data_IF_110372247238
#
_entry.id   IF_110372247238
#
_cell.length_a   1.000
_cell.length_b   1.000
_cell.length_c   1.000
_cell.angle_alpha   90.00
_cell.angle_beta   90.00
_cell.angle_gamma   90.00
#
_symmetry.space_group_name_H-M   'P 1'
#
loop_
_entity.id
_entity.type
_entity.pdbx_description
1 polymer ?
#
# COMPACT_ATOMS: atom_id res chain seq x y z
N UNK A 1 18.39 -7.18 -23.64
CA UNK A 1 17.57 -6.96 -22.30
C UNK A 1 17.81 -7.38 -20.68
N UNK A 2 18.18 -5.88 -20.09
CA UNK A 2 18.42 -6.25 -18.67
C UNK A 2 17.20 -7.00 -18.09
N UNK A 3 16.81 -8.23 -17.33
CA UNK A 3 15.71 -8.07 -16.87
C UNK A 3 15.68 -7.79 -15.39
N UNK A 4 16.76 -7.12 -14.88
CA UNK A 4 17.18 -6.31 -13.68
C UNK A 4 16.57 -4.97 -13.43
N UNK A 5 15.99 -4.07 -14.90
CA UNK A 5 16.16 -2.73 -14.84
C UNK A 5 14.77 -2.55 -15.87
N UNK A 6 13.42 -3.46 -15.33
CA UNK A 6 12.45 -2.60 -16.51
C UNK A 6 11.78 -1.37 -15.67
N UNK A 7 12.47 -1.50 -14.23
CA UNK A 7 11.62 -0.27 -13.63
C UNK A 7 12.97 0.64 -13.15
N UNK A 8 12.49 2.12 -13.02
CA UNK A 8 13.63 3.00 -12.49
C UNK A 8 13.81 2.75 -10.99
N UNK A 9 15.48 3.07 -10.71
CA UNK A 9 15.57 2.95 -9.10
C UNK A 9 15.18 4.43 -7.89
N UNK A 10 14.70 4.81 -8.64
CA UNK A 10 13.86 6.53 -8.14
C UNK A 10 12.83 6.81 -8.54
N UNK A 11 11.83 7.03 -7.75
CA UNK A 11 10.60 7.45 -8.03
C UNK A 11 10.09 9.10 -6.94
N UNK A 12 9.56 9.37 -6.93
CA UNK A 12 9.41 11.44 -7.02
C UNK A 12 8.03 11.26 -7.02
N UNK A 13 7.35 11.97 -6.12
CA UNK A 13 5.60 12.00 -5.27
C UNK A 13 5.71 12.79 -6.80
N UNK A 14 6.49 13.82 -7.70
CA UNK A 14 5.50 14.45 -9.05
C UNK A 14 5.44 13.41 -9.82
N UNK A 15 6.39 12.27 -10.14
CA UNK A 15 6.17 11.40 -11.19
C UNK A 15 5.13 10.44 -10.50
N UNK A 16 4.64 10.03 -9.14
CA UNK A 16 3.73 9.41 -8.69
C UNK A 16 2.63 9.86 -9.13
N UNK A 17 2.55 11.42 -9.12
CA UNK A 17 1.10 12.00 -9.37
C UNK A 17 0.59 11.78 -10.72
N UNK A 18 2.15 11.89 -11.86
CA UNK A 18 1.74 11.82 -13.58
C UNK A 18 1.45 10.32 -14.19
N UNK A 19 1.51 9.26 -13.11
CA UNK A 19 1.59 8.20 -13.30
C UNK A 19 -0.09 7.68 -13.42
N UNK A 20 -0.67 7.15 -14.54
CA UNK A 20 -1.51 7.30 -14.39
C UNK A 20 -1.94 5.62 -14.02
N UNK A 21 -3.14 5.38 -12.98
CA UNK A 21 -3.51 4.48 -12.16
C UNK A 21 -3.37 2.96 -13.51
N UNK A 22 -2.58 1.62 -12.88
CA UNK A 22 -2.78 0.38 -13.54
C UNK A 22 -4.25 0.12 -14.32
N UNK A 23 -4.35 -0.59 -15.27
CA UNK A 23 -5.71 -0.94 -15.55
C UNK A 23 -5.87 -2.34 -14.79
N UNK A 24 -7.42 -1.95 -14.41
CA UNK A 24 -8.11 -2.75 -13.26
C UNK A 24 -7.47 -2.89 -11.56
N UNK A 25 -6.34 -1.36 -11.65
CA UNK A 25 -6.21 -1.23 -10.34
C UNK A 25 -6.04 0.02 -9.56
N UNK A 26 -6.56 0.46 -8.36
CA UNK A 26 -6.40 1.91 -7.59
C UNK A 26 -5.51 2.45 -7.52
N UNK A 27 -4.08 1.90 -7.94
CA UNK A 27 -2.99 2.83 -7.83
C UNK A 27 -1.81 2.64 -8.84
N UNK A 28 -1.00 3.47 -8.96
CA UNK A 28 -0.41 3.66 -9.84
C UNK A 28 1.24 2.84 -9.43
N UNK A 29 1.62 2.17 -10.46
CA UNK A 29 2.75 0.99 -10.24
C UNK A 29 4.07 2.20 -10.50
N UNK A 30 4.75 2.30 -9.45
CA UNK A 30 6.43 3.13 -9.60
C UNK A 30 7.28 2.17 -10.01
N UNK A 31 7.46 1.03 -9.14
CA UNK A 31 8.63 0.74 -8.87
C UNK A 31 8.20 -1.13 -8.74
N UNK A 32 8.86 -1.76 -9.19
CA UNK A 32 9.08 -3.59 -9.42
C UNK A 32 10.08 -4.23 -9.12
N UNK A 33 10.68 -5.04 -8.25
CA UNK A 33 11.40 -6.01 -7.72
C UNK A 33 11.53 -7.06 -7.22
N UNK A 34 11.57 -8.35 -8.19
CA UNK A 34 11.15 -9.53 -7.56
C UNK A 34 9.67 -9.42 -7.21
N UNK A 35 9.16 -9.35 -5.63
CA UNK A 35 7.75 -9.74 -4.97
C UNK A 35 7.55 -8.34 -4.64
N UNK A 36 8.44 -7.07 -4.87
CA UNK A 36 8.11 -5.73 -4.12
C UNK A 36 7.97 -5.01 -5.15
N UNK A 37 6.54 -4.16 -4.91
CA UNK A 37 5.86 -3.30 -5.84
C UNK A 37 6.15 -2.05 -4.38
N UNK A 38 6.62 -0.91 -5.32
CA UNK A 38 6.49 0.40 -5.05
C UNK A 38 5.11 1.02 -6.07
N UNK A 39 4.14 1.42 -4.99
CA UNK A 39 2.54 1.80 -5.61
C UNK A 39 2.16 2.92 -5.24
N UNK A 40 1.79 4.15 -5.60
CA UNK A 40 0.97 5.05 -5.11
C UNK A 40 -0.44 5.34 -5.40
N UNK A 41 -1.21 5.57 -4.48
CA UNK A 41 -2.30 5.45 -4.17
C UNK A 41 -3.37 6.54 -3.36
N UNK A 42 -3.86 7.19 -3.93
CA UNK A 42 -4.73 8.41 -4.21
C UNK A 42 -6.15 8.55 -3.68
N UNK A 43 -6.55 7.61 -2.84
CA UNK A 43 -8.20 7.63 -3.20
C UNK A 43 -9.30 9.05 -2.34
N UNK A 44 -10.19 8.95 -3.28
CA UNK A 44 -10.67 10.49 -3.02
C UNK A 44 -12.09 10.02 -2.87
N UNK A 45 -12.83 10.51 -2.09
CA UNK A 45 -14.22 10.28 -1.45
C UNK A 45 -14.26 9.22 -0.52
N UNK A 46 -14.00 8.06 -0.66
CA UNK A 46 -14.49 6.77 -0.26
C UNK A 46 -13.06 5.73 -0.82
N UNK A 47 -12.61 4.99 0.06
CA UNK A 47 -11.85 3.68 -0.43
C UNK A 47 -12.32 2.49 -0.32
N UNK A 48 -12.40 2.41 -1.87
CA UNK A 48 -12.72 0.68 -1.78
C UNK A 48 -12.03 -0.13 -2.17
N UNK A 49 -11.00 -0.56 -1.71
CA UNK A 49 -10.12 -1.31 -1.39
C UNK A 49 -10.68 -2.57 -1.23
N UNK A 50 -10.33 -3.59 -1.63
CA UNK A 50 -10.57 -5.13 -0.69
C UNK A 50 -8.98 -5.86 -0.57
N UNK A 51 -9.12 -7.12 0.25
CA UNK A 51 -7.69 -7.33 0.73
C UNK A 51 -6.72 -7.71 -0.30
N UNK A 52 -5.58 -7.72 0.26
CA UNK A 52 -4.78 -8.46 -1.25
C UNK A 52 -3.38 -9.53 0.03
N UNK A 53 -2.81 -9.99 -1.61
CA UNK A 53 -2.27 -11.55 -1.24
C UNK A 53 -1.60 -11.62 -0.56
N UNK A 54 -0.57 -10.36 -0.45
CA UNK A 54 0.49 -9.91 -0.03
C UNK A 54 0.33 -8.92 1.23
N UNK A 55 1.69 -9.23 1.71
CA UNK A 55 1.65 -8.45 2.98
C UNK A 55 2.22 -6.93 2.57
N UNK A 56 1.64 -5.86 3.65
CA UNK A 56 1.82 -4.44 2.40
C UNK A 56 1.79 -2.89 3.79
N UNK A 57 2.90 -2.17 3.25
CA UNK A 57 2.81 -1.19 4.08
C UNK A 57 2.85 0.34 3.56
N UNK A 58 1.98 0.92 4.03
CA UNK A 58 1.48 2.56 3.34
C UNK A 58 2.52 3.36 4.35
N UNK A 59 2.70 4.46 3.74
CA UNK A 59 3.60 5.70 4.35
C UNK A 59 2.81 6.57 3.45
N UNK A 60 2.03 7.43 4.55
CA UNK A 60 1.12 8.67 4.30
C UNK A 60 2.17 9.97 3.83
N UNK A 61 2.23 10.51 2.79
CA UNK A 61 3.04 11.08 2.35
C UNK A 61 1.94 12.88 2.20
N UNK A 62 1.00 13.17 2.14
CA UNK A 62 -0.23 13.88 2.57
C UNK A 62 -1.66 13.37 3.06
N UNK A 63 -2.42 14.38 3.70
CA UNK A 63 -3.91 13.87 4.02
C UNK A 63 -3.63 13.35 5.71
N UNK A 64 -5.07 12.89 6.69
CA UNK A 64 -5.45 12.49 7.60
C UNK A 64 -6.15 11.60 7.48
N UNK A 65 -6.25 11.17 8.83
CA UNK A 65 -7.85 10.48 8.79
C UNK A 65 -7.95 9.13 9.46
N UNK A 66 -8.80 7.93 9.74
CA UNK A 66 -8.01 6.75 10.26
C UNK A 66 -8.26 5.84 9.08
N UNK A 67 -7.71 4.90 9.81
CA UNK A 67 -6.87 3.47 9.07
C UNK A 67 -7.62 2.15 9.97
N UNK A 68 -8.60 1.75 9.20
CA UNK A 68 -9.35 0.92 10.02
C UNK A 68 -9.22 -1.03 9.52
N UNK A 69 -8.98 -1.49 10.73
CA UNK A 69 -8.14 -2.90 9.66
C UNK A 69 -8.76 -3.97 10.14
N UNK A 70 -9.32 -4.93 9.85
CA UNK A 70 -10.33 -6.12 10.54
C UNK A 70 -11.90 -6.15 10.27
N UNK A 71 -12.04 -7.09 10.56
CA UNK A 71 -13.84 -7.15 10.18
C UNK A 71 -14.75 -6.64 10.95
N UNK A 72 -15.71 -6.99 10.94
CA UNK A 72 -16.97 -6.09 11.73
C UNK A 72 -17.05 -6.71 12.91
N UNK A 73 -16.61 -6.14 14.10
CA UNK A 73 -16.74 -6.71 15.57
C UNK A 73 -15.07 -7.06 15.57
N UNK A 74 -14.05 -6.64 14.98
CA UNK A 74 -13.20 -6.99 15.35
C UNK A 74 -12.21 -6.05 14.96
N UNK A 75 -12.81 -4.59 14.39
CA UNK A 75 -11.84 -3.87 13.87
C UNK A 75 -10.94 -2.88 14.79
N UNK A 76 -10.11 -2.67 14.54
CA UNK A 76 -9.01 -1.30 15.19
C UNK A 76 -9.11 -0.18 14.26
N UNK A 77 -8.70 0.69 14.75
CA UNK A 77 -8.76 2.15 14.25
C UNK A 77 -7.85 2.87 14.45
N UNK A 78 -6.74 3.44 13.76
CA UNK A 78 -5.87 3.95 14.12
C UNK A 78 -5.84 4.99 13.32
N UNK A 79 -5.37 6.63 14.41
CA UNK A 79 -5.64 7.85 13.60
C UNK A 79 -4.28 7.85 12.58
N UNK A 80 -4.62 8.60 11.67
CA UNK A 80 -2.64 9.02 11.05
C UNK A 80 -2.52 10.23 10.60
N UNK A 81 -1.43 10.57 10.02
CA UNK A 81 -1.42 12.33 9.72
C UNK A 81 0.12 12.14 8.83
N UNK A 82 0.59 12.54 8.06
CA UNK A 82 1.65 12.73 7.54
C UNK A 82 3.01 12.02 7.43
N UNK A 83 3.53 11.19 7.38
CA UNK A 83 4.52 10.53 7.68
C UNK A 83 5.05 9.61 8.39
N UNK A 84 3.31 9.15 8.65
CA UNK A 84 2.96 7.66 9.30
C UNK A 84 3.62 6.70 8.33
N UNK A 85 3.64 5.37 9.22
CA UNK A 85 4.01 4.02 8.49
C UNK A 85 2.51 3.32 9.16
N UNK A 86 1.84 2.73 8.20
CA UNK A 86 0.44 1.56 8.13
C UNK A 86 1.12 0.24 7.55
N UNK A 87 1.13 -0.41 8.57
CA UNK A 87 1.00 -2.30 8.20
C UNK A 87 -0.11 -2.46 8.01
N UNK A 88 -0.15 -3.75 7.16
CA UNK A 88 -1.91 -4.14 6.57
C UNK A 88 -0.91 -5.90 6.46
N UNK A 89 -1.28 -7.09 7.48
CA UNK A 89 -0.60 -8.36 6.67
C UNK A 89 -1.52 -9.04 5.28
N UNK A 90 -0.95 -10.06 4.71
CA UNK A 90 -2.32 -10.53 3.36
C UNK A 90 -3.19 -10.91 4.06
N UNK A 91 -4.50 -10.75 3.20
CA UNK A 91 -5.56 -11.43 3.70
C UNK A 91 -6.48 -10.51 4.04
N UNK A 92 -5.74 -9.15 5.23
CA UNK A 92 -6.40 -8.63 6.41
C UNK A 92 -7.46 -7.68 5.42
N UNK A 93 -8.70 -7.36 5.92
CA UNK A 93 -9.88 -6.55 5.19
C UNK A 93 -9.05 -4.93 5.93
N UNK A 94 -9.52 -3.97 5.19
CA UNK A 94 -8.21 -2.92 5.74
C UNK A 94 -9.30 -1.54 4.74
N UNK A 95 -9.41 -0.14 5.58
CA UNK A 95 -9.91 0.51 4.60
C UNK A 95 -9.03 2.28 5.28
N UNK A 96 -8.96 3.18 4.46
CA UNK A 96 -8.99 4.70 4.85
C UNK A 96 -10.01 5.17 4.96
N UNK A 97 -10.40 5.22 6.31
CA UNK A 97 -11.82 6.17 6.39
C UNK A 97 -11.68 7.45 7.21
N UNK A 98 -13.02 8.53 6.87
CA UNK A 98 -13.16 9.71 7.22
C UNK A 98 -11.20 10.74 6.83
N UNK A 99 -11.27 10.14 5.76
CA UNK A 99 -9.57 10.97 5.48
C UNK A 99 -10.15 12.04 4.56
N UNK A 100 -8.96 13.14 4.81
CA UNK A 100 -9.07 14.48 3.85
C UNK A 100 -9.02 14.10 2.55
N UNK A 101 -9.61 15.03 1.84
CA UNK A 101 -9.71 14.88 -0.11
C UNK A 101 -8.79 15.15 -0.23
N UNK A 102 -7.18 15.17 0.07
CA UNK A 102 -6.20 15.46 -0.23
C UNK A 102 -4.86 13.83 -0.14
N UNK A 103 -5.36 13.22 0.63
CA UNK A 103 -4.75 11.87 0.90
C UNK A 103 -3.69 11.40 -0.28
N UNK A 104 -2.34 11.25 0.07
CA UNK A 104 -1.67 10.74 -0.98
C UNK A 104 -0.97 9.46 -0.18
N UNK A 105 -0.78 8.28 -0.53
CA UNK A 105 0.15 6.99 0.25
C UNK A 105 0.75 6.55 -0.32
N UNK A 106 2.26 6.24 -0.37
CA UNK A 106 2.93 5.18 -0.96
C UNK A 106 2.49 4.23 -0.76
N UNK A 107 2.63 3.16 -1.14
CA UNK A 107 2.22 1.31 -1.25
C UNK A 107 3.26 0.46 -1.11
N UNK A 108 3.80 -0.02 -0.51
CA UNK A 108 4.75 -1.00 -0.85
C UNK A 108 4.00 -2.65 -0.57
N UNK A 109 3.78 -3.47 -1.58
CA UNK A 109 3.77 -4.88 -1.75
C UNK A 109 5.19 -5.51 -1.70
N UNK A 110 5.34 -6.83 -0.65
CA UNK A 110 5.99 -7.37 -0.94
C UNK A 110 6.01 -9.02 -0.49
N UNK A 111 6.75 -9.91 -0.44
CA UNK A 111 7.12 -10.99 -0.22
C UNK A 111 6.41 -12.12 -0.86
N UNK A 112 5.71 -13.49 -0.14
CA UNK A 112 4.78 -14.28 -1.27
C UNK A 112 3.22 -13.79 -0.77
N UNK A 113 2.68 -14.42 -1.90
CA UNK A 113 1.28 -14.78 -1.30
C UNK A 113 0.86 -15.24 -0.85
N UNK A 114 0.16 -15.05 0.40
CA UNK A 114 -0.28 -15.32 1.72
C UNK A 114 0.37 -14.92 2.91
N UNK A 115 1.73 -14.36 2.61
CA UNK A 115 2.52 -13.45 3.62
C UNK A 115 3.41 -13.81 3.90
N UNK A 116 4.41 -12.82 4.98
CA UNK A 116 5.74 -14.03 5.99
C UNK A 116 4.89 -15.13 6.72
N UNK A 117 5.25 -15.61 7.14
CA UNK A 117 4.96 -16.37 8.14
C UNK A 117 5.93 -16.11 9.26
N UNK A 118 5.51 -16.56 10.59
CA UNK A 118 6.96 -16.53 11.46
C UNK A 118 7.55 -17.73 11.59
N UNK A 119 7.46 -18.84 11.04
CA UNK A 119 8.27 -20.07 10.86
C UNK A 119 9.31 -19.74 9.58
N UNK A 120 8.95 -19.23 8.88
CA UNK A 120 10.22 -18.35 7.69
C UNK A 120 10.80 -17.69 8.89
N UNK A 121 10.56 -16.49 9.65
CA UNK A 121 11.19 -15.83 10.43
C UNK A 121 12.27 -16.65 10.83
N UNK A 122 12.02 -17.45 11.93
CA UNK A 122 12.96 -18.19 12.65
C UNK A 122 13.47 -19.36 12.26
N UNK A 123 13.03 -19.86 10.78
CA UNK A 123 14.49 -20.19 9.92
C UNK A 123 15.13 -19.57 9.40
N UNK A 124 15.02 -18.45 9.13
CA UNK A 124 16.02 -17.25 8.79
C UNK A 124 16.96 -16.98 9.81
#
# INVERSE_FOLDING_TARGET
MDALTPFPLHASIAQARATPNEIGRQSAKLMQHGTMQLRYYAPRGKDAQTPHSQDEIYVVWKGEGWFVKGADGGETRTRFTPGDALFVPAGIVHRFAEFTDDLEVWVVFYGPPGGESLARLNAG
#
